data_IF_585691042346
#
_entry.id   IF_585691042346
#
_cell.length_a   1.000
_cell.length_b   1.000
_cell.length_c   1.000
_cell.angle_alpha   90.00
_cell.angle_beta   90.00
_cell.angle_gamma   90.00
#
_symmetry.space_group_name_H-M   'P 1'
#
loop_
_entity.id
_entity.type
_entity.pdbx_description
1 polymer ?
#
# COMPACT_ATOMS: atom_id res chain seq x y z
N UNK A 1 1.73 -43.22 -5.41
CA UNK A 1 2.87 -42.13 -4.98
C UNK A 1 2.59 -40.86 -5.55
N UNK A 2 2.41 -40.38 -4.18
CA UNK A 2 1.84 -38.70 -4.30
C UNK A 2 3.60 -37.92 -4.76
N UNK A 3 2.89 -37.33 -5.97
CA UNK A 3 3.53 -36.05 -6.87
C UNK A 3 3.96 -34.96 -5.94
N UNK A 4 5.04 -34.83 -5.21
CA UNK A 4 5.61 -33.66 -4.00
C UNK A 4 5.61 -32.60 -5.54
N UNK A 5 4.53 -31.36 -5.27
CA UNK A 5 5.31 -30.26 -6.24
C UNK A 5 6.14 -29.44 -4.92
N UNK A 6 7.21 -29.98 -5.38
CA UNK A 6 8.32 -29.03 -5.04
C UNK A 6 8.27 -27.42 -5.27
N UNK A 7 8.02 -26.80 -4.30
CA UNK A 7 7.44 -24.80 -4.74
C UNK A 7 8.98 -24.44 -4.97
N UNK A 8 9.85 -24.38 -6.39
CA UNK A 8 10.93 -23.96 -6.22
C UNK A 8 10.38 -22.39 -6.42
N UNK A 9 11.00 -22.09 -5.07
CA UNK A 9 10.82 -20.16 -5.29
C UNK A 9 12.32 -20.52 -4.36
N UNK A 10 13.29 -20.47 -4.63
CA UNK A 10 14.71 -20.19 -4.65
C UNK A 10 15.06 -18.40 -5.06
N UNK A 11 14.93 -17.66 -4.47
CA UNK A 11 15.06 -16.56 -4.67
C UNK A 11 16.42 -16.35 -3.69
N UNK A 12 17.24 -15.34 -4.38
CA UNK A 12 18.71 -15.20 -3.64
C UNK A 12 18.23 -13.93 -2.59
N UNK A 13 19.28 -14.66 -1.07
CA UNK A 13 18.79 -14.01 -0.31
C UNK A 13 19.28 -12.66 -0.08
N UNK A 14 20.29 -12.25 -0.91
CA UNK A 14 21.25 -11.13 -1.25
C UNK A 14 20.80 -10.05 -1.99
N UNK A 15 19.30 -10.12 -2.52
CA UNK A 15 18.93 -8.77 -3.12
C UNK A 15 17.65 -8.75 -2.50
N UNK A 16 17.37 -8.34 -1.81
CA UNK A 16 16.10 -7.76 -0.68
C UNK A 16 15.78 -5.93 -1.95
N UNK A 17 14.46 -7.00 -3.20
CA UNK A 17 14.12 -6.31 -3.93
C UNK A 17 12.75 -5.40 -3.16
N UNK A 18 13.08 -4.16 -2.55
CA UNK A 18 12.29 -3.47 -1.70
C UNK A 18 11.22 -2.76 -3.32
N UNK A 19 10.13 -3.87 -3.79
CA UNK A 19 9.62 -2.96 -4.63
C UNK A 19 8.70 -2.87 -4.11
N UNK A 20 8.03 -1.46 -4.19
CA UNK A 20 6.44 -1.02 -3.25
C UNK A 20 5.42 -2.35 -3.66
N UNK A 21 4.81 -2.96 -2.73
CA UNK A 21 3.73 -3.75 -2.03
C UNK A 21 3.23 -3.70 -3.39
N UNK A 22 2.35 -2.62 -3.99
CA UNK A 22 1.50 -2.23 -5.31
C UNK A 22 0.15 -1.66 -4.96
N UNK A 23 -0.45 -1.00 -5.05
CA UNK A 23 -1.84 -0.73 -4.38
C UNK A 23 -3.50 -2.17 -4.23
N UNK A 24 -2.78 -3.03 -5.43
CA UNK A 24 -3.54 -4.14 -4.66
C UNK A 24 -3.57 -5.08 -3.86
N UNK A 25 -2.38 -5.54 -3.49
CA UNK A 25 -1.95 -5.91 -2.65
C UNK A 25 -2.08 -5.38 -0.93
N UNK A 26 -1.56 -3.93 -1.34
CA UNK A 26 -1.78 -3.25 0.29
C UNK A 26 -3.10 -3.16 0.60
N UNK A 27 -4.39 -2.71 -0.36
CA UNK A 27 -5.26 -3.09 -0.12
C UNK A 27 -6.48 -4.53 0.58
N UNK A 28 -5.29 -6.03 0.26
CA UNK A 28 -5.55 -6.87 0.93
C UNK A 28 -5.05 -7.19 1.75
N UNK A 29 -4.06 -6.59 2.12
CA UNK A 29 -3.31 -6.19 3.52
C UNK A 29 -4.07 -5.83 4.40
N UNK A 30 -4.49 -4.23 3.81
CA UNK A 30 -5.69 -3.50 4.93
C UNK A 30 -6.72 -4.47 5.17
N UNK A 31 -7.63 -5.11 4.46
CA UNK A 31 -8.89 -5.77 4.67
C UNK A 31 -8.54 -6.91 5.56
N UNK A 32 -7.16 -7.24 6.27
CA UNK A 32 -6.93 -8.54 6.50
C UNK A 32 -6.58 -7.65 7.90
N UNK A 33 -5.98 -7.12 8.26
CA UNK A 33 -5.99 -6.07 9.28
C UNK A 33 -6.99 -5.08 9.78
N UNK A 34 -8.32 -5.16 9.22
CA UNK A 34 -9.40 -4.25 9.71
C UNK A 34 -9.29 -3.05 9.17
N UNK A 35 -8.02 -2.85 8.33
CA UNK A 35 -8.19 -1.35 8.34
C UNK A 35 -8.94 -0.91 6.87
N UNK A 36 -10.02 0.09 7.20
CA UNK A 36 -10.64 0.66 6.15
C UNK A 36 -11.05 2.30 6.49
N UNK A 37 -10.61 2.77 4.66
CA UNK A 37 -10.59 4.35 4.91
C UNK A 37 -11.96 4.84 5.24
N UNK A 38 -12.28 6.34 5.61
CA UNK A 38 -13.79 6.05 6.00
C UNK A 38 -14.16 7.06 4.86
N UNK A 39 -15.05 7.54 4.54
CA UNK A 39 -15.62 8.33 3.58
C UNK A 39 -14.95 9.69 3.17
N UNK A 40 -14.72 10.35 4.45
CA UNK A 40 -13.96 12.04 4.37
C UNK A 40 -12.23 11.72 3.73
N UNK A 41 -12.04 10.73 4.35
CA UNK A 41 -10.36 10.20 4.40
C UNK A 41 -10.00 9.77 2.55
N UNK A 42 -11.34 9.37 2.30
CA UNK A 42 -11.55 8.66 0.43
C UNK A 42 -11.64 9.53 -0.24
N UNK A 43 -12.69 10.59 0.21
CA UNK A 43 -12.74 12.03 -0.28
C UNK A 43 -11.18 12.61 -0.41
N UNK A 44 -10.78 13.18 0.41
CA UNK A 44 -9.09 13.54 0.81
C UNK A 44 -8.33 13.15 -0.36
N UNK A 45 -8.40 12.09 -0.59
CA UNK A 45 -7.55 11.11 -1.31
C UNK A 45 -7.59 10.87 -2.55
N UNK A 46 -8.71 11.32 -2.82
CA UNK A 46 -9.12 11.43 -4.12
C UNK A 46 -8.46 12.80 -4.80
N UNK A 47 -9.50 14.08 -3.84
CA UNK A 47 -8.79 15.19 -4.29
C UNK A 47 -7.06 15.54 -4.32
N UNK A 48 -6.26 14.76 -3.46
CA UNK A 48 -5.12 14.88 -3.28
C UNK A 48 -4.38 14.24 -4.43
N UNK A 49 -4.89 13.21 -4.96
CA UNK A 49 -4.35 12.53 -6.28
C UNK A 49 -4.93 13.61 -7.46
N UNK A 50 -6.10 13.76 -7.70
CA UNK A 50 -6.43 14.54 -8.88
C UNK A 50 -5.64 15.96 -8.94
N UNK A 51 -5.19 16.45 -7.88
CA UNK A 51 -3.82 17.79 -7.82
C UNK A 51 -2.27 16.97 -8.24
N UNK A 52 -2.40 16.02 -8.63
CA UNK A 52 -1.06 15.78 -9.32
C UNK A 52 0.14 15.48 -8.43
N UNK A 53 -0.59 15.43 -7.29
CA UNK A 53 0.65 15.30 -6.15
C UNK A 53 1.38 14.04 -5.93
N UNK A 54 2.67 13.79 -5.81
CA UNK A 54 3.07 12.17 -5.63
C UNK A 54 3.89 12.12 -4.91
N UNK A 55 3.89 10.79 -3.66
CA UNK A 55 5.45 10.54 -3.27
C UNK A 55 5.15 11.40 -1.64
N UNK A 56 6.41 12.25 -1.76
CA UNK A 56 6.07 13.44 -0.19
C UNK A 56 5.45 14.15 -0.16
N UNK A 57 4.79 14.98 -1.53
CA UNK A 57 4.19 16.10 -1.29
C UNK A 57 2.88 15.80 -0.94
N UNK A 58 2.23 14.59 -1.43
CA UNK A 58 1.06 14.01 -1.30
C UNK A 58 0.76 13.37 0.33
N UNK A 59 2.06 12.96 0.81
CA UNK A 59 1.90 12.40 2.08
C UNK A 59 1.77 13.32 3.07
N UNK A 60 2.77 14.54 3.17
CA UNK A 60 2.88 15.67 3.62
C UNK A 60 1.40 16.78 3.70
N UNK A 61 0.81 16.33 2.70
CA UNK A 61 -1.06 17.19 3.06
C UNK A 61 -1.68 16.46 3.06
N UNK A 62 -1.87 14.80 3.50
CA UNK A 62 -2.24 13.79 4.06
C UNK A 62 -2.21 14.31 5.45
N UNK A 63 -0.47 14.33 6.41
CA UNK A 63 -0.54 14.30 7.27
C UNK A 63 -1.12 15.86 7.89
N UNK A 64 -0.65 17.16 7.07
CA UNK A 64 -1.35 18.65 7.05
C UNK A 64 -3.06 18.75 7.37
N UNK A 65 -3.81 17.93 6.67
CA UNK A 65 -4.80 17.30 6.53
C UNK A 65 -5.14 16.62 8.18
N UNK A 66 -4.66 15.92 8.45
CA UNK A 66 -4.85 15.56 10.31
C UNK A 66 -4.27 15.92 10.93
N UNK A 67 -3.14 16.88 11.20
CA UNK A 67 -2.73 17.57 11.86
C UNK A 67 -3.57 18.69 12.45
N UNK A 68 -5.06 18.79 12.46
CA UNK A 68 -5.71 20.11 12.99
C UNK A 68 -6.84 19.92 13.52
N UNK A 69 -6.29 18.74 14.78
CA UNK A 69 -7.27 17.62 15.85
C UNK A 69 -6.29 18.34 17.06
#
# INVERSE_FOLDING_TARGET
MTKDTKSSRSAPRDKVVISPIGGRKAAKFALVEGLTMNADSKALARKLAASGLKGDAYRSEIIKAFKKG
#
